data_IF_499422260181
#
_entry.id   IF_499422260181
#
_cell.length_a   1.000
_cell.length_b   1.000
_cell.length_c   1.000
_cell.angle_alpha   90.00
_cell.angle_beta   90.00
_cell.angle_gamma   90.00
#
_symmetry.space_group_name_H-M   'P 1'
#
loop_
_entity.id
_entity.type
_entity.pdbx_description
1 polymer ?
#
# COMPACT_ATOMS: atom_id res chain seq x y z
N UNK A 1 -16.80 46.70 3.73
CA UNK A 1 -15.24 46.55 4.61
C UNK A 1 -14.69 45.10 4.34
N UNK A 2 -13.57 45.11 2.98
CA UNK A 2 -13.17 44.03 2.86
C UNK A 2 -12.04 43.07 3.76
N UNK A 3 -11.84 41.84 3.72
CA UNK A 3 -11.43 41.54 5.06
C UNK A 3 -9.82 41.42 4.02
N UNK A 4 -8.94 41.72 4.87
CA UNK A 4 -7.36 41.01 4.10
C UNK A 4 -7.21 39.95 4.39
N UNK A 5 -7.26 39.28 3.12
CA UNK A 5 -6.10 37.51 3.45
C UNK A 5 -5.25 37.51 2.91
N UNK A 6 -4.20 37.34 3.59
CA UNK A 6 -2.55 37.05 3.53
C UNK A 6 -2.72 36.05 2.30
N UNK A 7 -2.63 36.08 1.08
CA UNK A 7 -2.09 34.69 -0.24
C UNK A 7 -1.39 34.27 0.51
N UNK A 8 0.16 34.27 1.33
CA UNK A 8 1.37 33.93 1.29
C UNK A 8 1.01 32.90 2.37
N UNK A 9 0.22 33.52 3.31
CA UNK A 9 0.09 32.24 4.41
C UNK A 9 -0.88 31.00 3.84
N UNK A 10 -1.77 31.81 3.15
CA UNK A 10 -2.99 30.73 2.12
C UNK A 10 -1.63 29.56 1.27
N UNK A 11 -1.53 29.92 0.58
CA UNK A 11 -0.33 29.63 -0.35
C UNK A 11 0.77 28.33 0.42
N UNK A 12 1.33 28.72 1.38
CA UNK A 12 2.11 28.25 2.32
C UNK A 12 1.49 26.90 3.05
N UNK A 13 -0.36 27.02 3.64
CA UNK A 13 -0.96 26.12 4.19
C UNK A 13 -1.29 25.10 2.92
N UNK A 14 -1.54 25.66 1.90
CA UNK A 14 -1.73 24.38 0.75
C UNK A 14 -0.56 23.56 0.35
N UNK A 15 0.49 24.03 0.18
CA UNK A 15 1.47 23.50 0.11
C UNK A 15 1.93 22.22 1.34
N UNK A 16 1.77 22.78 2.13
CA UNK A 16 1.64 22.35 3.65
C UNK A 16 0.95 20.85 3.33
N UNK A 17 -0.48 21.08 3.44
CA UNK A 17 -1.42 20.22 3.32
C UNK A 17 -1.21 18.93 1.78
N UNK A 18 -0.62 19.20 0.94
CA UNK A 18 -0.21 18.77 -0.39
C UNK A 18 1.00 17.55 -0.35
N UNK A 19 2.05 18.00 0.72
CA UNK A 19 2.81 17.40 1.48
C UNK A 19 2.91 16.79 2.20
N UNK A 20 1.84 16.48 3.18
CA UNK A 20 1.37 15.60 4.53
C UNK A 20 0.35 14.44 3.26
N UNK A 21 -0.55 15.02 2.37
CA UNK A 21 -1.32 14.32 1.88
C UNK A 21 0.19 13.44 1.03
N UNK A 22 0.58 13.33 0.15
CA UNK A 22 1.53 12.52 -0.26
C UNK A 22 2.61 11.88 0.36
N UNK A 23 2.88 12.23 1.63
CA UNK A 23 3.49 11.85 3.01
C UNK A 23 2.48 10.46 3.62
N UNK A 24 1.49 10.76 3.47
CA UNK A 24 0.53 9.70 4.23
C UNK A 24 0.39 8.33 2.79
N UNK A 25 0.39 8.55 1.39
CA UNK A 25 0.12 8.29 0.51
C UNK A 25 1.39 7.27 0.77
N UNK A 26 2.40 7.87 0.62
CA UNK A 26 3.88 7.27 0.68
C UNK A 26 4.23 6.45 1.63
N UNK A 27 3.34 6.40 3.29
CA UNK A 27 3.30 5.76 3.70
C UNK A 27 2.52 4.54 4.22
N UNK A 28 1.36 4.45 3.10
CA UNK A 28 0.57 3.75 2.66
C UNK A 28 1.57 2.60 1.80
N UNK A 29 2.31 3.18 0.59
CA UNK A 29 2.74 2.23 -0.55
C UNK A 29 4.06 2.09 -0.20
N UNK A 30 5.00 2.40 0.51
CA UNK A 30 6.52 2.47 1.22
C UNK A 30 6.80 2.58 2.30
N UNK A 31 5.63 2.45 3.11
CA UNK A 31 5.53 2.46 4.84
C UNK A 31 5.99 0.96 5.86
N UNK A 32 5.81 -0.08 4.87
CA UNK A 32 6.07 -0.90 5.15
C UNK A 32 7.31 -1.67 5.16
N UNK A 33 8.53 -1.62 5.97
CA UNK A 33 9.43 -1.62 6.30
C UNK A 33 9.94 -3.26 5.31
N UNK A 34 11.50 -3.10 5.04
CA UNK A 34 11.61 -4.39 4.20
C UNK A 34 11.63 -5.83 4.88
N UNK A 35 11.86 -5.47 6.02
CA UNK A 35 11.69 -6.71 6.93
C UNK A 35 10.22 -7.06 6.88
N UNK A 36 8.87 -6.17 6.89
CA UNK A 36 7.62 -6.57 6.91
C UNK A 36 7.28 -7.33 5.41
N UNK A 37 8.10 -6.24 4.52
CA UNK A 37 7.86 -6.63 3.20
C UNK A 37 8.47 -8.60 2.80
N UNK A 38 9.56 -8.80 3.69
CA UNK A 38 9.98 -10.12 3.28
C UNK A 38 9.29 -11.09 3.66
N UNK A 39 8.51 -10.50 5.26
CA UNK A 39 7.56 -11.83 5.80
C UNK A 39 6.34 -11.71 5.16
N UNK A 40 5.43 -10.68 4.86
CA UNK A 40 4.10 -10.88 3.79
C UNK A 40 4.62 -11.65 3.06
N UNK A 41 5.76 -11.51 2.20
CA UNK A 41 6.05 -12.19 0.46
C UNK A 41 6.52 -13.63 1.26
N UNK A 42 6.58 -13.47 2.42
CA UNK A 42 7.00 -15.58 2.47
C UNK A 42 5.92 -16.08 3.17
N UNK A 43 5.19 -15.12 3.49
CA UNK A 43 3.61 -15.62 3.98
C UNK A 43 2.96 -15.74 3.15
N UNK A 44 3.12 -15.19 2.33
CA UNK A 44 1.80 -15.35 0.68
C UNK A 44 2.84 -16.60 0.05
N UNK A 45 3.57 -17.01 -0.45
CA UNK A 45 4.56 -18.36 -0.84
C UNK A 45 4.02 -19.44 0.22
N UNK A 46 4.41 -19.36 1.74
CA UNK A 46 3.75 -20.61 2.57
C UNK A 46 2.42 -20.93 1.62
N UNK A 47 1.32 -19.71 1.89
CA UNK A 47 0.09 -20.35 1.98
C UNK A 47 -0.29 -20.60 0.82
N UNK A 48 0.19 -20.03 -0.80
CA UNK A 48 0.62 -20.74 -1.95
C UNK A 48 0.95 -21.78 -2.26
N UNK A 49 1.92 -22.48 -1.33
CA UNK A 49 2.51 -23.85 -1.62
C UNK A 49 1.11 -24.76 -0.50
N UNK A 50 0.86 -24.17 0.37
CA UNK A 50 -0.17 -24.92 1.19
C UNK A 50 -1.56 -25.57 0.09
N UNK A 51 -2.09 -24.38 -0.78
CA UNK A 51 -3.35 -24.38 -1.53
C UNK A 51 -2.33 -25.07 -2.73
N UNK A 52 -1.32 -25.36 -3.09
CA UNK A 52 -1.15 -26.20 -4.00
C UNK A 52 -1.03 -27.74 -3.43
N UNK A 53 -0.51 -27.76 -2.43
CA UNK A 53 -0.52 -29.42 -1.81
C UNK A 53 -1.72 -30.08 -2.15
N UNK A 54 -2.99 -28.97 -1.30
CA UNK A 54 -4.05 -29.35 -1.21
C UNK A 54 -4.78 -29.58 -2.90
N UNK A 55 -4.71 -29.08 -3.51
CA UNK A 55 -4.89 -29.30 -5.07
C UNK A 55 -5.29 -30.61 -5.37
N UNK A 56 -6.46 -30.80 -5.70
CA UNK A 56 -6.79 -32.36 -6.07
C UNK A 56 -7.09 -31.97 -7.82
N UNK A 57 -5.89 -32.12 -8.90
CA UNK A 57 -6.14 -32.10 -10.21
C UNK A 57 -7.74 -33.51 -10.36
N UNK A 58 -8.60 -32.51 -10.78
CA UNK A 58 -9.75 -32.70 -11.51
C UNK A 58 -9.49 -33.82 -12.51
N UNK A 59 -9.54 -35.17 -12.63
CA UNK A 59 -9.79 -36.56 -13.42
C UNK A 59 -8.68 -36.25 -14.19
N UNK A 60 -7.62 -36.95 -14.38
CA UNK A 60 -6.77 -37.91 -14.97
C UNK A 60 -8.24 -39.06 -15.39
N UNK A 61 -8.65 -38.82 -16.32
CA UNK A 61 -9.50 -40.05 -17.09
C UNK A 61 -8.88 -41.09 -17.49
N UNK A 62 -8.62 -42.36 -16.94
CA UNK A 62 -7.95 -43.28 -17.49
C UNK A 62 -8.49 -43.77 -19.01
N UNK A 63 -7.82 -43.54 -20.12
CA UNK A 63 -8.50 -44.16 -21.48
C UNK A 63 -8.72 -45.66 -21.11
#
# INVERSE_FOLDING_TARGET
>A
MGEIVNLRRARKERARREKDAQAQQNRAVFGRSNAERTLATAQERLEARRLDAHKREPGEEPA
#
